data_IF_628539007346
#
_entry.id   IF_628539007346
#
_cell.length_a   1.000
_cell.length_b   1.000
_cell.length_c   1.000
_cell.angle_alpha   90.00
_cell.angle_beta   90.00
_cell.angle_gamma   90.00
#
_symmetry.space_group_name_H-M   'P 1'
#
loop_
_entity.id
_entity.type
_entity.pdbx_description
1 polymer ?
#
# COMPACT_ATOMS: atom_id res chain seq x y z
N UNK A 1 -9.36 -22.24 5.09
CA UNK A 1 -7.95 -22.76 5.00
C UNK A 1 -7.10 -21.85 5.62
N UNK A 2 -6.26 -22.45 6.57
CA UNK A 2 -5.02 -21.80 7.69
C UNK A 2 -4.18 -20.59 6.53
N UNK A 3 -4.15 -19.80 7.34
CA UNK A 3 -3.57 -18.14 6.68
C UNK A 3 -1.81 -18.78 6.30
N UNK A 4 -1.23 -19.17 7.37
CA UNK A 4 0.40 -19.76 7.86
C UNK A 4 -0.05 -21.25 7.22
N UNK A 5 1.32 -21.48 6.70
CA UNK A 5 1.56 -22.62 5.91
C UNK A 5 2.84 -22.70 6.04
N UNK A 6 3.45 -24.19 6.57
CA UNK A 6 4.70 -24.57 6.63
C UNK A 6 4.90 -25.86 5.13
N UNK A 7 5.90 -25.59 4.47
CA UNK A 7 6.35 -26.79 3.28
C UNK A 7 7.57 -26.99 3.69
N UNK A 8 7.99 -28.42 2.76
CA UNK A 8 9.06 -28.55 3.06
C UNK A 8 9.65 -29.63 1.97
N UNK A 9 10.79 -29.37 1.09
CA UNK A 9 11.14 -29.88 0.09
C UNK A 9 12.70 -30.36 0.21
N UNK A 10 12.81 -30.35 1.02
CA UNK A 10 15.08 -29.69 1.34
C UNK A 10 15.28 -28.31 2.16
N UNK A 11 14.06 -27.73 1.45
CA UNK A 11 13.96 -26.31 2.66
C UNK A 11 12.45 -26.24 2.78
N UNK A 12 12.64 -25.12 4.08
CA UNK A 12 11.66 -24.97 4.65
C UNK A 12 10.91 -23.62 4.53
N UNK A 13 9.65 -23.78 3.98
CA UNK A 13 9.06 -22.62 3.55
C UNK A 13 7.78 -21.96 4.52
N UNK A 14 7.99 -20.87 5.13
CA UNK A 14 6.49 -20.25 5.22
C UNK A 14 6.88 -19.14 5.05
N UNK A 15 4.56 -19.83 4.23
CA UNK A 15 3.89 -18.77 3.56
C UNK A 15 2.90 -18.48 4.56
N UNK A 16 3.04 -17.19 4.28
CA UNK A 16 1.66 -16.17 4.85
C UNK A 16 0.22 -15.67 3.46
N UNK A 17 -0.58 -16.16 3.87
CA UNK A 17 -1.98 -15.41 2.63
C UNK A 17 -2.56 -15.01 2.83
N UNK A 18 -2.71 -13.45 2.18
CA UNK A 18 -3.51 -12.62 2.22
C UNK A 18 -2.85 -11.43 3.74
N UNK A 19 -1.52 -11.17 3.93
CA UNK A 19 -1.18 -10.58 4.66
C UNK A 19 -1.85 -8.95 5.33
N UNK A 20 -1.84 -9.01 6.73
CA UNK A 20 -2.59 -8.08 7.32
C UNK A 20 -1.72 -7.61 8.25
N UNK A 21 -2.11 -6.31 8.52
CA UNK A 21 -1.53 -5.18 9.49
C UNK A 21 -0.95 -6.10 10.92
N UNK A 22 -1.74 -6.90 10.84
CA UNK A 22 -1.74 -7.99 12.60
C UNK A 22 -0.42 -8.92 12.44
N UNK A 23 -0.20 -9.06 11.13
CA UNK A 23 1.18 -9.91 10.37
C UNK A 23 2.12 -9.54 10.70
N UNK A 24 2.42 -8.26 11.09
CA UNK A 24 3.53 -6.97 11.51
C UNK A 24 4.21 -7.62 12.19
N UNK A 25 6.20 -7.80 12.70
CA UNK A 25 6.32 -8.05 13.64
C UNK A 25 7.60 -9.09 13.58
N UNK A 26 8.45 -9.64 14.76
CA UNK A 26 9.34 -10.62 14.13
C UNK A 26 8.98 -11.48 13.86
N UNK A 27 10.02 -12.45 12.85
CA UNK A 27 9.84 -13.81 12.81
C UNK A 27 10.56 -14.63 12.78
N UNK A 28 10.86 -15.42 14.03
CA UNK A 28 11.48 -16.06 14.41
C UNK A 28 11.58 -17.39 14.11
N UNK A 29 12.81 -18.19 13.32
CA UNK A 29 12.51 -19.57 12.64
C UNK A 29 13.99 -20.17 13.73
N UNK A 30 13.44 -21.01 14.33
CA UNK A 30 14.47 -22.05 14.84
C UNK A 30 14.70 -24.08 14.87
N UNK A 31 15.19 -23.62 14.20
CA UNK A 31 15.81 -25.26 14.36
C UNK A 31 16.62 -26.27 15.56
N UNK A 32 15.56 -27.04 15.50
CA UNK A 32 16.51 -27.91 16.99
C UNK A 32 16.85 -29.18 16.47
N UNK A 33 17.49 -30.03 16.90
CA UNK A 33 18.41 -31.48 16.94
C UNK A 33 18.67 -31.59 18.46
N UNK A 34 18.96 -32.89 18.14
CA UNK A 34 19.63 -33.63 19.46
C UNK A 34 21.19 -33.24 20.11
N UNK A 35 22.05 -32.21 18.57
CA UNK A 35 22.91 -31.72 19.06
C UNK A 35 22.88 -30.38 19.43
N UNK A 36 22.13 -29.47 19.35
CA UNK A 36 21.36 -28.28 19.88
C UNK A 36 20.54 -27.35 19.03
N UNK A 37 20.67 -26.09 19.10
CA UNK A 37 19.12 -25.27 18.89
C UNK A 37 19.69 -24.05 17.91
N UNK A 38 19.96 -23.97 16.76
CA UNK A 38 19.81 -22.42 16.18
C UNK A 38 18.49 -21.41 15.46
N UNK A 39 18.59 -20.32 15.79
CA UNK A 39 18.16 -19.45 15.41
C UNK A 39 17.94 -18.76 14.61
N UNK A 40 16.97 -18.46 14.03
CA UNK A 40 17.66 -16.72 12.37
C UNK A 40 16.26 -15.96 12.92
N UNK A 41 15.99 -14.77 12.74
CA UNK A 41 14.99 -13.81 12.90
C UNK A 41 15.08 -12.76 11.45
N UNK A 42 13.93 -12.47 11.70
CA UNK A 42 13.78 -11.42 10.81
C UNK A 42 12.22 -10.17 10.55
N UNK A 43 12.77 -9.27 10.42
CA UNK A 43 11.37 -8.03 10.51
C UNK A 43 10.41 -8.19 9.86
N UNK A 44 8.95 -8.54 9.81
CA UNK A 44 8.33 -8.37 8.88
C UNK A 44 7.38 -7.06 8.68
N UNK A 45 7.13 -6.19 7.70
CA UNK A 45 6.52 -4.54 7.68
C UNK A 45 5.49 -4.76 6.83
N UNK A 46 4.23 -4.72 7.17
CA UNK A 46 2.64 -4.86 6.57
C UNK A 46 2.15 -3.61 6.79
N UNK A 47 2.67 -2.85 5.43
CA UNK A 47 1.49 -1.60 5.58
C UNK A 47 0.30 -1.48 4.54
N UNK A 48 -0.85 -1.21 5.32
CA UNK A 48 -2.46 -0.82 4.23
C UNK A 48 -2.08 -0.40 3.08
N UNK A 49 -2.25 -1.13 2.21
CA UNK A 49 -2.45 0.26 0.99
C UNK A 49 -3.38 1.13 0.77
N UNK A 50 -2.40 2.29 0.75
CA UNK A 50 -3.11 3.36 0.86
C UNK A 50 -4.55 3.43 -0.52
N UNK A 51 -5.98 3.07 0.16
CA UNK A 51 -7.11 3.25 -0.67
C UNK A 51 -7.43 4.79 -1.25
N UNK A 52 -6.91 5.15 -2.98
CA UNK A 52 -6.59 6.41 -3.11
C UNK A 52 -8.10 6.70 -3.24
N UNK A 53 -9.55 6.14 -3.56
CA UNK A 53 -10.40 6.10 -3.43
C UNK A 53 -11.15 7.13 -2.24
N UNK A 54 -10.14 6.89 -1.10
CA UNK A 54 -10.23 7.71 0.30
C UNK A 54 -9.84 9.04 0.01
N UNK A 55 -8.61 9.32 -1.40
CA UNK A 55 -8.76 10.96 -1.22
C UNK A 55 -10.01 11.70 -1.86
N UNK A 56 -10.25 12.62 -1.11
CA UNK A 56 -11.08 13.79 -1.08
C UNK A 56 -10.52 14.68 -2.21
N UNK A 57 -11.56 13.72 -3.62
CA UNK A 57 -11.03 14.75 -4.49
C UNK A 57 -11.47 16.27 -4.44
N UNK A 58 -10.23 17.00 -4.82
CA UNK A 58 -10.40 18.58 -4.62
C UNK A 58 -12.13 18.92 -5.52
N UNK A 59 -13.37 19.36 -4.45
CA UNK A 59 -14.60 19.66 -4.53
C UNK A 59 -14.14 20.87 -6.52
N UNK A 60 -15.04 19.97 -7.25
CA UNK A 60 -15.62 20.80 -8.25
C UNK A 60 -16.11 22.06 -8.30
N UNK A 61 -15.16 23.12 -8.09
CA UNK A 61 -15.80 24.79 -8.22
C UNK A 61 -16.67 24.52 -9.50
N UNK A 62 -18.02 24.77 -9.61
CA UNK A 62 -18.90 24.74 -10.86
C UNK A 62 -18.21 26.66 -10.72
N UNK A 63 -17.70 27.09 -11.84
CA UNK A 63 -17.21 28.22 -12.66
C UNK A 63 -18.80 28.93 -12.88
N UNK A 64 -19.49 30.23 -12.70
CA UNK A 64 -20.45 30.49 -13.23
C UNK A 64 -20.54 31.34 -14.61
N UNK A 65 -21.56 31.01 -15.34
CA UNK A 65 -21.47 31.59 -16.76
C UNK A 65 -20.68 32.70 -16.97
N UNK A 66 -20.75 33.49 -15.84
CA UNK A 66 -20.23 35.04 -16.21
C UNK A 66 -18.53 34.92 -15.89
N UNK A 67 -18.12 33.83 -14.78
CA UNK A 67 -16.73 33.75 -14.88
C UNK A 67 -15.97 33.02 -15.65
N UNK A 68 -16.85 32.24 -16.68
CA UNK A 68 -16.66 31.67 -17.91
C UNK A 68 -15.92 32.76 -19.07
N UNK A 69 -17.09 33.68 -19.10
CA UNK A 69 -17.38 35.22 -20.34
C UNK A 69 -16.12 36.50 -19.65
N UNK A 70 -15.93 36.45 -18.42
CA UNK A 70 -14.73 37.22 -18.04
C UNK A 70 -13.76 36.79 -18.78
N UNK A 71 -13.28 35.26 -18.28
CA UNK A 71 -12.22 34.95 -18.72
C UNK A 71 -11.52 34.23 -20.73
N UNK A 72 -12.82 34.27 -20.91
CA UNK A 72 -13.36 34.73 -22.52
C UNK A 72 -12.85 36.08 -22.91
N UNK A 73 -13.16 36.88 -22.32
CA UNK A 73 -12.85 38.23 -22.99
C UNK A 73 -11.46 38.54 -22.55
N UNK A 74 -10.96 37.83 -21.68
CA UNK A 74 -9.57 37.99 -21.15
C UNK A 74 -8.56 37.25 -21.78
N UNK A 75 -9.32 36.57 -22.68
CA UNK A 75 -8.37 35.40 -23.77
C UNK A 75 -8.60 36.60 -25.16
N UNK A 76 -9.61 37.16 -25.29
CA UNK A 76 -9.49 37.87 -26.67
C UNK A 76 -8.86 39.62 -26.31
N UNK A 77 -9.00 39.58 -25.86
CA UNK A 77 -7.99 40.51 -25.23
C UNK A 77 -6.09 40.69 -25.29
N UNK A 78 -5.67 39.30 -24.86
CA UNK A 78 -4.73 39.31 -24.96
C UNK A 78 -4.27 38.59 -26.62
N UNK A 79 -5.06 37.88 -27.16
CA UNK A 79 -5.15 37.77 -28.32
C UNK A 79 -5.17 38.61 -29.48
N UNK A 80 -5.29 39.93 -29.33
CA UNK A 80 -5.71 40.94 -29.95
C UNK A 80 -4.33 42.32 -29.82
N UNK A 81 -3.54 41.71 -28.85
CA UNK A 81 -2.64 42.72 -29.19
C UNK A 81 -0.67 42.20 -29.25
#
# INVERSE_FOLDING_TARGET
GHRYKLHYDGIHYLTISNTRISDAGEIVAIAKNSEGEVMASAMLDVFQKKDFRQVKLKPTSFKTIEELQEREIGWQKLVFF
#
